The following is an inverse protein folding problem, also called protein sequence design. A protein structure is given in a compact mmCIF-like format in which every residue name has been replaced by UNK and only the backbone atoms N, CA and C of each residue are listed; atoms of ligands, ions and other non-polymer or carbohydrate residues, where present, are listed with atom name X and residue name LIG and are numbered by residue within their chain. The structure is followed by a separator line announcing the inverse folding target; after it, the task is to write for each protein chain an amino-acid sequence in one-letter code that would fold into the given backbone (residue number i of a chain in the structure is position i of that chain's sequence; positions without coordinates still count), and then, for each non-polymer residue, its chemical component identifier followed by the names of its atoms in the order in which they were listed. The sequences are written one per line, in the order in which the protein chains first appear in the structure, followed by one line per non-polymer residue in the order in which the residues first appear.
data_IF_611804325612
#
_entry.id   IF_611804325612
#
_cell.length_a   1.000
_cell.length_b   1.000
_cell.length_c   1.000
_cell.angle_alpha   90.00
_cell.angle_beta   90.00
_cell.angle_gamma   90.00
#
_symmetry.space_group_name_H-M   'P 1'
#
loop_
_entity.id
_entity.type
_entity.pdbx_description
1 polymer ?
#
# COMPACT_ATOMS: atom_id res chain seq x y z
N UNK A 1 -12.21 0.28 3.97
CA UNK A 1 -11.00 -0.51 5.14
C UNK A 1 -12.43 -1.10 6.66
N UNK A 2 -12.22 -2.09 7.00
CA UNK A 2 -12.59 -3.12 8.28
C UNK A 2 -12.06 -2.72 8.98
N UNK A 3 -12.67 -2.22 10.56
CA UNK A 3 -11.38 -2.64 11.43
C UNK A 3 -11.91 -2.99 12.67
N UNK A 4 -11.39 -4.01 13.35
CA UNK A 4 -12.33 -4.61 14.27
C UNK A 4 -11.65 -5.01 16.10
N UNK A 5 -12.01 -4.55 16.41
CA UNK A 5 -11.55 -5.08 17.92
C UNK A 5 -12.58 -5.96 18.81
N UNK A 6 -11.21 -7.31 19.41
CA UNK A 6 -12.02 -8.31 19.80
C UNK A 6 -11.44 -8.09 21.64
N UNK A 7 -11.98 -8.58 22.13
CA UNK A 7 -11.68 -8.58 23.77
C UNK A 7 -11.25 -10.24 24.11
N UNK A 8 -9.93 -10.39 24.78
CA UNK A 8 -9.57 -11.86 24.91
C UNK A 8 -11.12 -12.70 25.81
N UNK A 9 -11.76 -11.68 26.64
CA UNK A 9 -13.01 -12.67 27.36
C UNK A 9 -14.10 -12.58 26.91
N UNK A 10 -14.49 -11.83 25.38
CA UNK A 10 -16.00 -11.42 25.42
C UNK A 10 -15.95 -11.98 24.00
N UNK A 11 -17.16 -12.04 23.59
CA UNK A 11 -18.03 -13.19 22.32
C UNK A 11 -18.36 -12.20 21.57
N UNK A 12 -18.14 -10.64 21.88
CA UNK A 12 -18.51 -9.41 21.13
C UNK A 12 -17.65 -9.09 20.51
N UNK A 13 -17.20 -9.21 19.17
CA UNK A 13 -16.86 -8.66 18.63
C UNK A 13 -17.27 -7.13 18.32
N UNK A 14 -16.25 -5.55 18.49
CA UNK A 14 -17.10 -4.47 17.41
C UNK A 14 -16.16 -4.06 16.49
N UNK A 15 -16.83 -3.40 15.78
CA UNK A 15 -16.29 -3.03 14.28
C UNK A 15 -16.57 -2.10 13.59
N UNK A 16 -15.98 -1.42 12.53
CA UNK A 16 -16.16 0.10 11.98
C UNK A 16 -16.01 -0.16 10.25
N UNK A 17 -16.64 -0.02 9.27
CA UNK A 17 -16.19 0.35 8.23
C UNK A 17 -16.03 2.03 7.71
N UNK A 18 -14.73 1.99 7.26
CA UNK A 18 -13.84 3.53 6.61
C UNK A 18 -13.41 3.47 5.49
N UNK A 19 -14.25 4.39 4.82
CA UNK A 19 -13.67 4.67 3.37
C UNK A 19 -11.81 4.94 3.38
N UNK A 20 -11.24 4.48 2.40
CA UNK A 20 -9.67 4.44 2.01
C UNK A 20 -9.17 5.05 0.25
N UNK A 21 -8.68 6.23 0.88
CA UNK A 21 -8.14 6.30 -1.28
C UNK A 21 -6.66 5.71 -1.09
N UNK A 22 -5.82 5.83 -0.27
CA UNK A 22 -4.70 5.77 0.15
C UNK A 22 -4.01 4.01 1.11
N UNK A 23 -3.79 2.95 1.21
CA UNK A 23 -3.30 2.10 1.60
C UNK A 23 -1.71 2.88 2.04
N UNK A 24 -1.44 3.04 3.80
CA UNK A 24 -0.23 3.13 3.98
C UNK A 24 1.03 2.06 4.16
N UNK A 25 1.84 1.69 3.67
CA UNK A 25 2.34 0.42 3.98
C UNK A 25 3.54 0.64 4.77
N UNK A 26 3.72 0.03 6.04
CA UNK A 26 4.86 0.13 6.94
C UNK A 26 6.04 -0.35 5.59
N UNK A 27 7.18 0.19 5.50
CA UNK A 27 8.01 -0.57 4.50
C UNK A 27 9.14 -1.03 5.93
N UNK A 28 9.31 -0.23 6.81
CA UNK A 28 10.37 -0.70 7.59
C UNK A 28 10.72 -2.25 8.48
N UNK A 29 9.37 -2.36 8.68
CA UNK A 29 9.24 -4.28 8.73
C UNK A 29 8.97 -5.12 7.08
N UNK A 30 9.05 -4.49 6.55
CA UNK A 30 8.78 -5.36 5.15
C UNK A 30 9.75 -4.91 4.04
N UNK A 31 10.49 -5.90 2.96
CA UNK A 31 10.64 -6.10 1.71
C UNK A 31 10.08 -5.97 0.62
N UNK A 32 9.11 -6.00 0.61
CA UNK A 32 8.33 -6.28 -0.37
C UNK A 32 6.94 -5.63 -0.07
N UNK A 33 6.10 -5.24 -0.86
CA UNK A 33 4.66 -4.46 -1.28
C UNK A 33 3.65 -5.78 -0.65
N UNK A 34 3.85 -6.95 -1.39
CA UNK A 34 3.24 -8.02 -0.18
C UNK A 34 2.95 -8.24 0.74
N UNK A 35 4.15 -8.05 1.19
CA UNK A 35 4.29 -8.36 2.87
C UNK A 35 3.98 -6.79 3.10
N UNK A 36 4.47 -6.24 2.93
CA UNK A 36 3.91 -4.74 3.61
C UNK A 36 2.14 -4.63 3.70
N UNK A 37 1.39 -4.97 2.98
CA UNK A 37 0.08 -5.49 2.73
C UNK A 37 -0.02 -7.03 3.91
N UNK A 38 0.56 -7.59 4.34
CA UNK A 38 0.51 -8.62 4.79
C UNK A 38 0.30 -8.05 6.54
N UNK A 39 1.31 -7.40 6.35
CA UNK A 39 1.75 -6.61 7.58
C UNK A 39 0.41 -5.55 8.49
N UNK A 40 -0.34 -4.76 7.28
CA UNK A 40 -1.16 -4.11 7.43
C UNK A 40 -2.41 -4.41 7.84
N UNK A 41 -2.82 -5.88 7.45
CA UNK A 41 -3.73 -6.44 8.22
C UNK A 41 -3.45 -7.47 9.24
N UNK A 42 -2.47 -7.66 9.69
CA UNK A 42 -2.26 -7.84 10.95
C UNK A 42 -2.98 -7.54 12.00
N UNK A 43 -3.03 -8.89 12.71
CA UNK A 43 -3.70 -8.77 14.39
C UNK A 43 -2.38 -7.91 15.18
N UNK A 44 -2.86 -7.22 15.66
CA UNK A 44 -2.23 -5.66 16.78
C UNK A 44 -2.64 -6.65 18.41
N UNK A 45 -1.53 -6.71 18.99
CA UNK A 45 -2.33 -6.62 20.64
C UNK A 45 -2.23 -4.96 20.85
N UNK A 46 -3.33 -4.44 21.44
CA UNK A 46 -3.16 -3.30 21.80
C UNK A 46 -3.17 -2.95 23.73
N UNK A 47 -2.37 -3.08 24.16
CA UNK A 47 -1.95 -2.61 25.88
C UNK A 47 -2.68 -1.47 26.24
N UNK A 48 -3.15 -1.65 27.54
CA UNK A 48 -3.88 -0.86 28.34
C UNK A 48 -5.36 -0.57 27.65
N UNK A 49 -5.67 -1.49 27.08
CA UNK A 49 -7.43 -1.37 26.79
C UNK A 49 -7.88 -1.49 28.40
N UNK A 50 -8.82 -0.57 28.45
CA UNK A 50 -9.71 -0.47 29.73
C UNK A 50 -11.43 -0.60 29.18
N UNK A 51 -12.35 -1.49 30.31
CA UNK A 51 -13.17 -2.12 30.23
C UNK A 51 -14.34 -1.21 30.67
N UNK A 52 -15.09 -0.10 29.30
CA UNK A 52 -15.89 0.81 29.80
C UNK A 52 -17.23 0.75 31.15
N UNK A 53 -17.24 -0.90 31.28
CA UNK A 53 -18.17 -1.10 31.96
C UNK A 53 -17.62 -1.73 33.84
N UNK A 54 -16.35 -2.46 33.35
CA UNK A 54 -15.63 -2.94 34.47
C UNK A 54 -14.42 -2.07 34.75
N UNK A 55 -13.48 -1.01 34.50
CA UNK A 55 -13.04 -0.36 34.37
C UNK A 55 -11.31 -1.04 34.93
N UNK A 56 -11.74 -2.05 34.24
CA UNK A 56 -10.61 -3.29 34.57
C UNK A 56 -9.84 -3.45 32.96
N UNK A 57 -8.30 -3.53 33.30
CA UNK A 57 -7.32 -3.71 31.73
C UNK A 57 -7.37 -5.01 31.80
N UNK A 58 -7.90 -4.93 29.64
CA UNK A 58 -8.11 -6.17 29.19
C UNK A 58 -7.04 -6.26 28.36
N UNK A 59 -6.71 -6.94 27.71
CA UNK A 59 -6.32 -7.23 26.77
C UNK A 59 -7.30 -7.36 25.12
N UNK A 60 -7.06 -6.31 24.19
CA UNK A 60 -7.55 -5.66 23.03
C UNK A 60 -6.39 -6.52 21.72
N UNK A 61 -7.44 -7.35 20.83
CA UNK A 61 -6.87 -7.29 19.89
C UNK A 61 -7.86 -6.58 18.76
N UNK A 62 -6.76 -5.75 17.55
CA UNK A 62 -7.46 -5.15 16.57
C UNK A 62 -6.91 -6.08 15.24
N UNK A 63 -7.70 -5.60 14.38
CA UNK A 63 -7.66 -6.43 12.63
C UNK A 63 -7.88 -5.23 12.02
N UNK A 64 -7.05 -5.10 11.18
CA UNK A 64 -7.83 -4.45 9.50
C UNK A 64 -7.75 -5.18 8.43
N UNK A 65 -8.29 -4.92 7.90
CA UNK A 65 -8.70 -5.43 6.69
C UNK A 65 -9.63 -5.22 5.66
N UNK A 66 -9.37 -5.61 4.13
CA UNK A 66 -9.80 -4.47 2.87
C UNK A 66 -11.15 -5.15 3.10
N UNK A 67 -12.34 -4.29 2.93
CA UNK A 67 -13.72 -4.53 2.52
C UNK A 67 -14.09 -4.76 0.99
N UNK A 68 -13.58 -3.47 0.36
CA UNK A 68 -13.74 -3.49 -1.00
C UNK A 68 -12.21 -3.02 -1.16
N UNK A 69 -12.23 -3.21 -3.38
CA UNK A 69 -10.97 -3.11 -3.72
C UNK A 69 -11.34 -2.29 -5.05
N UNK A 70 -10.78 -0.99 -4.70
CA UNK A 70 -10.91 0.26 -5.49
C UNK A 70 -10.12 -0.05 -7.15
N UNK A 71 -10.89 0.41 -7.58
CA UNK A 71 -10.13 0.26 -9.64
C UNK A 71 -8.99 0.41 -9.55
N UNK A 72 -8.41 2.32 -8.77
CA UNK A 72 -7.04 2.44 -8.85
C UNK A 72 -6.77 2.11 -6.98
N UNK A 73 -5.68 1.27 -6.86
CA UNK A 73 -5.34 0.88 -5.98
C UNK A 73 -3.79 1.85 -5.68
N UNK A 74 -4.16 2.55 -4.48
CA UNK A 74 -2.90 3.84 -4.42
C UNK A 74 -2.30 3.24 -3.12
N UNK A 75 -0.96 2.54 -3.24
CA UNK A 75 -0.09 2.19 -1.96
C UNK A 75 0.68 3.65 -1.77
N UNK A 76 0.74 4.00 -0.61
CA UNK A 76 2.10 5.15 -0.11
C UNK A 76 3.32 4.41 0.92
N UNK A 77 4.21 4.20 -0.04
CA UNK A 77 5.28 3.57 1.39
C UNK A 77 5.93 4.51 1.99
N UNK A 78 5.93 4.55 3.39
CA UNK A 78 6.26 5.01 4.41
C UNK A 78 7.58 4.99 4.86
N UNK A 79 8.28 5.76 3.23
CA UNK A 79 9.76 5.84 3.51
C UNK A 79 10.61 6.42 4.49
N UNK A 80 10.05 6.89 5.31
CA UNK A 80 10.21 7.95 6.38
C UNK A 80 9.93 7.78 7.59
N UNK A 81 11.37 7.59 8.78
CA UNK A 81 10.81 6.93 10.51
C UNK A 81 11.17 8.40 11.03
N UNK A 82 10.39 8.89 11.59
CA UNK A 82 10.55 10.08 12.65
C UNK A 82 10.76 10.01 13.73
N UNK A 83 11.38 9.94 14.30
CA UNK A 83 11.79 9.67 15.64
C UNK A 83 12.17 11.40 16.30
N UNK A 84 12.10 11.21 17.91
CA UNK A 84 11.88 12.22 18.39
C UNK A 84 12.59 13.85 17.86
N UNK A 85 13.75 13.22 17.40
CA UNK A 85 14.85 14.51 17.26
C UNK A 85 15.78 13.97 15.75
N UNK A 86 15.32 13.07 15.43
CA UNK A 86 15.85 12.42 13.77
C UNK A 86 14.91 11.97 13.17
N UNK A 87 14.73 12.88 11.75
CA UNK A 87 14.32 11.63 10.48
C UNK A 87 15.26 11.20 9.51
N UNK A 88 14.84 9.71 9.31
CA UNK A 88 15.34 8.67 8.62
C UNK A 88 15.12 8.41 7.38
N UNK A 89 15.50 8.17 6.37
CA UNK A 89 14.97 8.26 4.97
C UNK A 89 15.57 6.54 5.14
N UNK A 90 14.35 5.63 4.75
CA UNK A 90 14.68 3.95 4.45
C UNK A 90 15.07 4.25 2.65
N UNK A 91 16.20 3.72 2.56
CA UNK A 91 16.92 3.73 1.27
C UNK A 91 16.87 2.45 1.00
N UNK A 92 16.43 0.94 1.91
CA UNK A 92 16.48 -0.19 1.39
C UNK A 92 15.69 -0.84 -0.18
N UNK A 93 15.86 -1.47 -0.47
CA UNK A 93 15.06 -2.14 -1.90
C UNK A 93 14.29 -2.57 -1.10
N UNK A 94 12.74 -2.05 -1.83
CA UNK A 94 10.80 -2.45 -1.44
C UNK A 94 11.12 -3.19 -3.06
N UNK A 95 10.64 -4.48 -3.23
CA UNK A 95 10.29 -5.11 -4.33
C UNK A 95 8.41 -4.85 -3.91
N UNK A 96 8.48 -4.56 -5.64
CA UNK A 96 7.17 -3.93 -5.98
C UNK A 96 6.85 -4.79 -7.34
N UNK A 97 5.75 -5.99 -7.92
CA UNK A 97 5.57 -6.61 -9.03
C UNK A 97 4.90 -5.45 -9.93
N UNK A 98 4.92 -5.67 -11.10
CA UNK A 98 4.15 -5.46 -11.95
C UNK A 98 2.76 -6.41 -12.07
N UNK A 99 2.66 -7.32 -11.47
CA UNK A 99 1.60 -7.99 -11.90
C UNK A 99 1.35 -8.12 -10.17
N UNK A 100 0.49 -7.24 -9.38
CA UNK A 100 -0.17 -7.11 -8.06
C UNK A 100 -1.19 -8.42 -8.41
N UNK A 101 -1.12 -9.09 -7.29
CA UNK A 101 -2.30 -9.83 -6.96
C UNK A 101 -2.89 -10.20 -5.35
N UNK A 102 -4.07 -9.31 -4.86
CA UNK A 102 -4.38 -9.39 -3.85
C UNK A 102 -5.19 -10.84 -3.38
N UNK A 103 -4.43 -11.01 -1.99
CA UNK A 103 -4.99 -12.47 -1.43
C UNK A 103 -5.93 -12.12 -0.63
N UNK A 104 -6.89 -13.35 -0.77
CA UNK A 104 -8.24 -13.37 -0.20
C UNK A 104 -8.27 -13.04 1.38
N UNK A 105 -7.12 -13.91 1.91
CA UNK A 105 -6.23 -13.47 3.76
C UNK A 105 -6.28 -11.86 3.87
N UNK A 106 -5.99 -11.09 2.52
CA UNK A 106 -6.35 -9.62 3.41
C UNK A 106 -7.27 -8.93 3.40
N UNK A 107 -8.58 -9.81 2.75
CA UNK A 107 -9.94 -9.45 2.37
C UNK A 107 -10.72 -9.74 3.84
N UNK A 108 -12.10 -9.09 3.86
CA UNK A 108 -12.56 -9.52 5.55
C UNK A 108 -12.95 -10.91 5.17
N UNK A 109 -13.09 -11.65 6.03
CA UNK A 109 -13.55 -13.06 6.13
C UNK A 109 -15.08 -13.79 5.29
N UNK A 110 -15.90 -12.46 4.87
CA UNK A 110 -16.78 -12.41 4.28
C UNK A 110 -16.85 -12.05 2.95
N UNK A 111 -15.84 -11.86 2.29
CA UNK A 111 -15.12 -11.25 1.11
C UNK A 111 -15.91 -12.55 0.27
N UNK A 112 -16.71 -12.28 -0.85
CA UNK A 112 -16.58 -12.54 -2.23
C UNK A 112 -16.28 -12.26 -3.32
N UNK A 113 -14.96 -11.40 -3.13
CA UNK A 113 -14.76 -10.78 -3.92
C UNK A 113 -14.01 -11.72 -5.24
N UNK A 114 -14.67 -11.25 -6.46
CA UNK A 114 -14.09 -11.96 -7.81
C UNK A 114 -12.49 -12.12 -7.61
N UNK A 115 -12.18 -13.43 -8.21
CA UNK A 115 -10.46 -13.47 -8.30
C UNK A 115 -10.19 -11.86 -9.49
N UNK A 116 -11.16 -11.84 -10.91
CA UNK A 116 -10.82 -10.51 -11.56
C UNK A 116 -10.61 -9.67 -10.95
N UNK A 117 -11.18 -9.24 -9.73
CA UNK A 117 -10.93 -7.88 -9.13
C UNK A 117 -10.30 -7.70 -7.93
N UNK A 118 -8.76 -8.93 -7.81
CA UNK A 118 -8.06 -8.86 -7.05
C UNK A 118 -6.61 -8.97 -7.79
N UNK A 119 -6.68 -8.88 -8.98
CA UNK A 119 -5.65 -8.36 -10.14
C UNK A 119 -5.10 -7.57 -10.41
N UNK A 120 -3.66 -6.82 -10.41
CA UNK A 120 -3.95 -5.50 -10.36
C UNK A 120 -2.36 -5.66 -11.46
N UNK A 121 -2.28 -4.44 -12.22
CA UNK A 121 -1.24 -4.16 -12.79
C UNK A 121 -0.83 -2.54 -12.55
N UNK A 122 0.61 -2.85 -12.47
CA UNK A 122 1.13 -1.47 -12.28
C UNK A 122 1.20 -0.60 -13.14
N UNK A 123 0.62 0.46 -13.10
CA UNK A 123 0.25 2.07 -13.85
C UNK A 123 1.46 3.10 -13.62
N UNK A 124 1.75 3.36 -12.13
CA UNK A 124 2.55 4.45 -12.13
C UNK A 124 3.63 4.27 -10.94
N UNK A 125 4.66 4.92 -10.65
CA UNK A 125 5.67 4.83 -9.68
C UNK A 125 6.07 6.20 -9.44
N UNK A 126 5.74 6.52 -8.32
CA UNK A 126 6.27 8.59 -8.04
C UNK A 126 7.45 7.70 -6.95
N UNK A 127 8.79 8.55 -7.40
CA UNK A 127 9.86 8.25 -6.54
C UNK A 127 9.94 9.27 -5.71
N UNK A 128 10.99 9.02 -4.99
CA UNK A 128 11.18 10.33 -3.83
C UNK A 128 12.97 10.52 -3.88
N UNK A 129 13.49 11.22 -5.13
CA UNK A 129 15.02 11.24 -4.94
C UNK A 129 15.51 12.46 -4.11
N UNK A 130 16.37 11.87 -3.14
CA UNK A 130 17.30 12.77 -2.37
C UNK A 130 17.74 11.91 -0.69
N UNK A 131 18.66 12.03 -0.37
CA UNK A 131 19.08 11.79 0.85
C UNK A 131 18.05 11.79 2.17
N UNK A 132 17.68 13.69 2.01
CA UNK A 132 17.09 13.89 3.28
C UNK A 132 15.69 13.44 3.22
N UNK A 133 14.65 13.59 4.08
CA UNK A 133 13.17 13.47 4.31
C UNK A 133 12.48 14.34 4.45
N UNK A 134 13.07 15.61 4.21
CA UNK A 134 12.69 17.06 3.93
C UNK A 134 13.42 17.57 2.71
N UNK A 135 13.86 17.65 2.07
CA UNK A 135 13.69 17.39 0.85
C UNK A 135 14.75 16.38 -0.29
N UNK A 136 14.31 16.86 -1.66
CA UNK A 136 14.68 16.01 -2.79
C UNK A 136 13.78 15.97 -3.74
N UNK A 137 13.82 15.45 -4.67
CA UNK A 137 13.27 15.26 -6.16
C UNK A 137 12.23 14.29 -6.48
N UNK A 138 11.15 14.91 -7.12
CA UNK A 138 9.72 13.75 -7.51
C UNK A 138 10.68 13.31 -8.77
N UNK A 139 10.22 12.34 -9.39
CA UNK A 139 10.31 11.79 -10.79
C UNK A 139 9.35 10.66 -10.68
N UNK A 140 8.43 10.52 -11.85
CA UNK A 140 7.94 9.55 -12.12
C UNK A 140 7.60 8.85 -13.44
N UNK A 141 7.72 7.29 -13.15
CA UNK A 141 7.42 6.19 -13.93
C UNK A 141 6.11 6.24 -14.52
N UNK A 142 5.40 6.01 -15.56
CA UNK A 142 4.17 5.83 -16.30
C UNK A 142 3.99 4.84 -17.27
N UNK A 143 3.79 4.02 -16.88
CA UNK A 143 3.25 3.02 -18.38
C UNK A 143 2.46 3.31 -18.91
N UNK A 144 2.82 3.47 -20.39
CA UNK A 144 1.66 3.46 -21.97
C UNK A 144 1.33 2.45 -22.66
N UNK A 145 0.50 1.66 -22.94
CA UNK A 145 -0.01 0.67 -23.96
C UNK A 145 1.01 0.62 -25.53
N UNK A 146 1.36 2.04 -25.90
CA UNK A 146 2.18 2.36 -26.83
C UNK A 146 3.54 2.64 -26.72
N UNK A 147 3.96 3.28 -25.83
CA UNK A 147 5.36 3.50 -25.27
C UNK A 147 6.08 2.55 -24.25
N UNK A 148 5.38 2.06 -23.53
CA UNK A 148 6.10 0.90 -22.69
C UNK A 148 5.88 2.27 -21.25
N UNK A 149 7.01 2.12 -20.51
CA UNK A 149 7.34 2.59 -19.57
C UNK A 149 8.23 4.31 -19.69
N UNK A 150 7.98 5.15 -19.59
CA UNK A 150 8.33 6.72 -19.80
C UNK A 150 8.27 7.13 -18.45
N UNK A 151 9.49 7.58 -18.47
CA UNK A 151 10.03 8.71 -17.06
C UNK A 151 9.75 10.14 -17.29
N UNK A 152 9.07 10.78 -16.32
CA UNK A 152 9.00 12.37 -16.75
C UNK A 152 9.52 12.63 -15.29
N UNK A 153 10.67 13.38 -15.57
CA UNK A 153 11.56 14.44 -14.85
C UNK A 153 11.78 16.38 -15.07
N UNK A 154 10.54 16.46 -14.65
CA UNK A 154 10.33 18.11 -15.00
C UNK A 154 10.33 17.93 -16.20
N UNK A 155 11.12 18.77 -17.22
CA UNK A 155 10.89 18.97 -18.25
C UNK A 155 11.51 17.78 -19.35
N UNK A 156 12.35 16.99 -18.65
CA UNK A 156 12.71 15.68 -19.35
C UNK A 156 11.72 14.59 -19.53
N UNK A 157 11.67 14.23 -20.68
CA UNK A 157 10.72 12.84 -20.93
C UNK A 157 11.32 11.81 -21.46
N UNK A 158 11.67 10.67 -21.12
CA UNK A 158 12.29 9.74 -21.93
C UNK A 158 11.71 8.29 -21.28
N UNK A 159 11.69 7.32 -22.45
CA UNK A 159 11.94 5.89 -21.95
C UNK A 159 12.71 5.30 -21.17
N UNK A 160 12.23 4.30 -20.26
CA UNK A 160 12.95 3.73 -19.47
C UNK A 160 12.83 2.05 -19.49
N UNK A 161 13.56 1.49 -19.41
CA UNK A 161 13.01 -0.18 -19.15
C UNK A 161 12.43 -0.38 -17.92
N UNK A 162 11.68 -1.51 -18.08
CA UNK A 162 10.98 -2.24 -16.74
C UNK A 162 11.74 -2.36 -15.95
N UNK A 163 12.46 -3.43 -16.07
CA UNK A 163 13.95 -3.18 -15.09
C UNK A 163 14.78 -2.21 -14.30
N UNK A 164 14.71 -1.36 -15.25
CA UNK A 164 15.15 0.49 -14.56
C UNK A 164 13.91 1.12 -13.53
N UNK A 165 12.34 0.83 -13.89
CA UNK A 165 11.60 1.19 -12.93
C UNK A 165 11.83 0.56 -11.83
N UNK A 166 11.55 -1.16 -11.62
CA UNK A 166 11.79 -1.48 -10.55
C UNK A 166 12.95 -1.95 -9.72
N UNK A 167 14.17 -1.26 -9.97
CA UNK A 167 15.10 -1.30 -9.35
C UNK A 167 15.57 0.29 -9.87
N UNK A 168 15.12 0.74 -8.67
CA UNK A 168 15.58 2.23 -8.69
C UNK A 168 16.48 3.00 -7.94
N UNK A 169 17.46 3.54 -8.37
CA UNK A 169 19.19 3.48 -7.69
C UNK A 169 18.90 4.54 -6.85
N UNK A 170 19.58 3.78 -5.33
CA UNK A 170 19.68 4.87 -4.36
C UNK A 170 20.50 6.29 -4.56
N UNK A 171 20.14 7.82 -4.09
CA UNK A 171 18.90 7.47 -3.05
C UNK A 171 17.83 7.53 -3.47
N UNK A 172 17.19 7.58 -4.74
CA UNK A 172 15.93 7.23 -5.10
C UNK A 172 14.95 5.80 -4.61
N UNK A 173 14.00 6.15 -3.83
CA UNK A 173 12.95 4.85 -3.78
C UNK A 173 11.64 5.39 -3.98
N UNK A 174 10.95 3.82 -3.84
CA UNK A 174 9.59 4.51 -4.41
C UNK A 174 8.74 5.01 -3.39
N UNK A 175 7.99 5.73 -3.66
CA UNK A 175 7.35 6.88 -2.54
C UNK A 175 5.81 6.19 -3.05
N UNK A 176 5.16 6.73 -4.29
CA UNK A 176 3.92 6.14 -4.38
C UNK A 176 3.72 4.83 -5.82
N UNK A 177 2.81 3.95 -5.30
CA UNK A 177 2.52 2.98 -5.95
C UNK A 177 1.16 3.03 -6.81
N UNK A 178 1.07 3.44 -8.25
CA UNK A 178 -0.20 3.61 -8.50
C UNK A 178 -0.54 2.13 -9.53
N UNK A 179 -1.39 1.11 -9.14
CA UNK A 179 -2.14 0.02 -9.43
C UNK A 179 -3.76 0.24 -10.05
N UNK A 180 -3.72 -0.35 -11.34
CA UNK A 180 -5.04 -0.39 -11.42
C UNK A 180 -5.75 -1.57 -11.88
N UNK A 181 -7.10 -1.89 -11.50
CA UNK A 181 -7.01 -3.71 -11.69
C UNK A 181 -7.40 -4.11 -13.12
N UNK A 182 -6.84 -4.96 -13.34
CA UNK A 182 -6.91 -5.78 -14.66
C UNK A 182 -8.17 -5.50 -15.53
N UNK A 183 -9.24 -6.29 -14.92
CA UNK A 183 -10.62 -6.46 -15.70
C UNK A 183 -11.38 -4.88 -16.24
N UNK A 184 -10.43 -3.60 -15.59
CA UNK A 184 -10.96 -2.23 -15.97
C UNK A 184 -9.87 -1.80 -17.29
N UNK A 185 -8.80 -2.54 -17.60
CA UNK A 185 -7.76 -2.36 -18.95
C UNK A 185 -8.60 -2.62 -19.86
N UNK A 186 -8.93 -1.44 -21.32
CA UNK A 186 -9.31 -1.43 -22.31
C UNK A 186 -10.73 -1.75 -22.31
N UNK A 187 -11.50 -1.60 -21.36
CA UNK A 187 -12.40 -1.33 -21.46
C UNK A 187 -13.60 0.24 -21.83
N UNK A 188 -13.14 0.87 -22.05
CA UNK A 188 -12.80 2.48 -22.82
C UNK A 188 -12.75 2.42 -24.17
N UNK A 189 -12.17 1.34 -24.68
CA UNK A 189 -12.09 1.48 -26.25
C UNK A 189 -13.42 1.31 -26.90
N UNK A 190 -13.95 0.76 -26.78
CA UNK A 190 -15.31 0.23 -27.16
C UNK A 190 -16.28 1.08 -27.72
N UNK A 191 -16.19 2.30 -27.18
CA UNK A 191 -17.59 3.27 -27.61
C UNK A 191 -16.54 4.76 -28.49
N UNK A 192 -16.05 4.31 -29.77
CA UNK A 192 -15.36 5.52 -30.12
C UNK A 192 -15.19 4.94 -31.46
#
# INVERSE_FOLDING_TARGET
MRSRFTRANATTTTGNVQPFFTLQLDIEKADSVEKALELLVGKEEVVGGVCPKTNEEVSITTQTSLEELPIILLLHLKCFDYKLHTCSKITKTVVFPVDLKIDLKLLTSKSKTPNKDRQYKLLAVVYHDGKEATKGHYITDVFHKEYSWVRYDDSSVRSVTQHQVLNPKPPRVPYLLYYRRCDTIGAQDKNR
#
